data_IF_838060728504
#
_entry.id   IF_838060728504
#
_cell.length_a   1.000
_cell.length_b   1.000
_cell.length_c   1.000
_cell.angle_alpha   90.00
_cell.angle_beta   90.00
_cell.angle_gamma   90.00
#
_symmetry.space_group_name_H-M   'P 1'
#
loop_
_entity.id
_entity.type
_entity.pdbx_description
1 polymer ?
#
# COMPACT_ATOMS: atom_id res chain seq x y z
N UNK A 1 20.81 -7.14 3.05
CA UNK A 1 20.25 -7.70 2.46
C UNK A 1 18.89 -7.54 1.62
N UNK A 2 18.67 -7.34 0.52
CA UNK A 2 17.61 -7.02 0.06
C UNK A 2 16.06 -8.03 0.50
N UNK A 3 15.65 -7.76 1.38
CA UNK A 3 14.50 -8.84 2.07
C UNK A 3 13.92 -7.64 2.94
N UNK A 4 13.93 -6.42 3.04
CA UNK A 4 13.51 -5.81 3.88
C UNK A 4 12.43 -4.36 3.40
N UNK A 5 12.83 -4.64 2.05
CA UNK A 5 11.56 -3.49 1.31
C UNK A 5 10.80 -3.94 0.06
N UNK A 6 10.50 -5.33 0.10
CA UNK A 6 9.80 -6.03 -0.89
C UNK A 6 8.39 -6.13 -0.21
N UNK A 7 8.10 -5.69 1.08
CA UNK A 7 6.68 -6.11 1.12
C UNK A 7 5.63 -4.88 1.19
N UNK A 8 6.46 -3.68 0.95
CA UNK A 8 5.47 -2.65 0.66
C UNK A 8 5.15 -2.11 -0.57
N UNK A 9 4.10 -3.15 -1.31
CA UNK A 9 4.24 -3.19 -2.65
C UNK A 9 3.33 -4.23 -2.97
N UNK A 10 1.91 -4.11 -3.10
CA UNK A 10 0.71 -4.96 -3.82
C UNK A 10 -0.27 -4.95 -4.98
N UNK A 11 0.09 -5.25 -5.98
CA UNK A 11 -1.29 -5.22 -7.05
C UNK A 11 -2.21 -5.40 -6.91
N UNK A 12 -3.63 -4.55 -7.23
CA UNK A 12 -4.90 -5.43 -7.28
C UNK A 12 -4.93 -6.09 -8.27
N UNK A 13 -6.17 -6.98 -8.82
CA UNK A 13 -5.67 -7.94 -9.85
C UNK A 13 -6.49 -7.44 -11.08
N UNK A 14 -6.80 -6.45 -11.42
CA UNK A 14 -7.64 -5.98 -12.47
C UNK A 14 -6.36 -4.29 -12.84
N UNK A 15 -5.19 -4.57 -12.34
CA UNK A 15 -3.90 -3.82 -12.31
C UNK A 15 -4.00 -2.22 -12.50
N UNK A 16 -5.33 -1.67 -11.40
CA UNK A 16 -5.17 -0.72 -11.84
C UNK A 16 -4.99 0.17 -10.67
N UNK A 17 -5.05 -0.51 -9.47
CA UNK A 17 -4.02 0.09 -8.11
C UNK A 17 -3.29 -1.02 -7.60
N UNK A 18 -2.20 -0.12 -7.45
CA UNK A 18 -0.87 -0.60 -5.78
C UNK A 18 -1.23 -0.01 -4.72
N UNK A 19 -1.33 -0.95 -3.59
CA UNK A 19 -1.04 -0.63 -2.18
C UNK A 19 0.63 -0.41 -2.24
N UNK A 20 0.84 0.54 -1.48
CA UNK A 20 2.28 0.41 -0.89
C UNK A 20 2.34 1.13 0.88
N UNK A 21 3.72 1.09 1.27
CA UNK A 21 3.70 1.73 2.69
C UNK A 21 5.07 2.51 2.43
N UNK A 22 3.97 4.01 3.26
CA UNK A 22 5.13 5.35 2.94
C UNK A 22 4.92 5.88 4.38
N UNK A 23 6.17 6.20 4.87
CA UNK A 23 6.18 7.41 6.18
C UNK A 23 5.71 8.68 5.92
N UNK A 24 4.57 8.86 6.80
CA UNK A 24 4.45 10.51 6.68
C UNK A 24 5.02 10.56 8.19
N UNK A 25 5.75 11.65 8.42
CA UNK A 25 6.23 12.53 9.80
C UNK A 25 6.29 11.87 10.67
N UNK A 26 7.57 10.58 10.32
CA UNK A 26 8.26 9.35 10.95
C UNK A 26 7.12 8.15 11.84
N UNK A 27 5.95 7.75 10.61
CA UNK A 27 4.81 6.92 11.00
C UNK A 27 4.95 6.52 10.03
N UNK A 28 5.01 4.89 9.63
CA UNK A 28 4.31 4.48 8.26
C UNK A 28 2.77 3.94 8.21
N UNK A 29 2.28 4.32 7.13
CA UNK A 29 0.86 3.98 6.85
C UNK A 29 0.88 2.95 5.53
N UNK A 30 -0.28 2.74 5.24
CA UNK A 30 -0.81 2.25 3.92
C UNK A 30 -1.40 3.18 3.03
N UNK A 31 -0.64 3.55 1.40
CA UNK A 31 -1.06 3.88 0.72
C UNK A 31 -1.54 3.28 -0.37
N UNK A 32 -3.04 3.81 -1.51
CA UNK A 32 -2.83 3.03 -2.86
C UNK A 32 -2.89 4.25 -3.65
N UNK A 33 -2.22 3.86 -4.93
CA UNK A 33 -1.83 4.42 -5.99
C UNK A 33 -2.71 4.24 -6.99
N UNK A 34 -3.64 4.72 -7.58
CA UNK A 34 -4.70 4.93 -9.22
C UNK A 34 -3.60 4.98 -9.93
N UNK A 35 -3.11 3.67 -11.03
CA UNK A 35 -2.20 3.60 -12.09
C UNK A 35 -2.23 4.55 -13.51
N UNK A 36 -3.26 4.87 -13.24
CA UNK A 36 -3.42 5.64 -15.15
C UNK A 36 -3.48 7.13 -14.73
N UNK A 37 -3.84 7.65 -13.65
CA UNK A 37 -4.50 8.85 -13.08
C UNK A 37 -2.97 9.32 -12.08
N UNK A 38 -2.58 8.84 -11.37
CA UNK A 38 -1.29 8.72 -9.97
C UNK A 38 -1.79 9.29 -9.26
N UNK A 39 -3.19 8.97 -8.81
CA UNK A 39 -3.95 9.96 -7.76
C UNK A 39 -3.61 8.77 -6.88
N UNK A 40 -3.39 9.32 -5.42
CA UNK A 40 -2.85 8.53 -4.20
C UNK A 40 -3.70 8.98 -3.12
N UNK A 41 -4.52 7.99 -2.48
CA UNK A 41 -5.18 7.55 -1.45
C UNK A 41 -4.66 7.36 0.01
N UNK A 42 -4.48 7.78 1.42
CA UNK A 42 -4.12 7.19 2.26
C UNK A 42 -5.13 6.46 3.02
N UNK A 43 -4.94 5.26 2.94
CA UNK A 43 -5.58 3.76 3.28
C UNK A 43 -5.89 3.88 4.93
N UNK A 44 -4.41 3.83 6.37
CA UNK A 44 -4.60 3.59 6.95
C UNK A 44 -4.29 5.50 7.63
N UNK A 45 -4.74 5.69 8.83
CA UNK A 45 -4.41 6.87 9.85
C UNK A 45 -4.54 6.67 11.14
N UNK A 46 -3.90 5.94 11.50
CA UNK A 46 -3.90 5.89 12.92
C UNK A 46 -2.26 5.72 13.69
N UNK A 47 -2.14 6.07 14.68
CA UNK A 47 -0.85 6.69 15.48
C UNK A 47 0.19 5.21 15.74
N UNK A 48 -0.20 3.95 14.99
CA UNK A 48 0.49 2.76 14.99
C UNK A 48 1.06 2.54 13.21
N UNK A 49 2.21 1.94 13.55
CA UNK A 49 2.70 1.64 11.40
C UNK A 49 2.11 0.27 11.46
N UNK A 50 1.95 0.55 9.89
CA UNK A 50 0.82 0.22 9.46
C UNK A 50 2.25 -0.70 8.09
N UNK A 51 2.85 -1.95 8.15
CA UNK A 51 3.20 -2.38 6.76
C UNK A 51 2.71 -3.45 6.10
N UNK A 52 3.43 -3.90 4.90
CA UNK A 52 2.99 -5.20 4.23
C UNK A 52 1.47 -5.44 3.72
N UNK A 53 1.25 -4.46 2.98
CA UNK A 53 0.06 -4.50 2.71
C UNK A 53 -0.60 -5.76 1.76
N UNK A 54 -1.87 -6.56 1.22
CA UNK A 54 -1.90 -7.14 0.51
C UNK A 54 -3.23 -7.03 0.47
N UNK A 55 -3.49 -6.90 -0.79
CA UNK A 55 -4.48 -6.74 -1.87
C UNK A 55 -5.16 -8.20 -2.01
N UNK A 56 -6.18 -8.25 -1.10
CA UNK A 56 -7.44 -9.51 -0.96
C UNK A 56 -8.53 -9.41 -1.94
N UNK A 57 -8.88 -10.60 -2.65
CA UNK A 57 -10.03 -10.19 -3.73
C UNK A 57 -11.03 -11.21 -3.19
N UNK A 58 -12.03 -10.79 -2.60
CA UNK A 58 -12.94 -12.05 -2.46
C UNK A 58 -13.84 -12.41 -3.52
N UNK A 59 -13.64 -13.70 -4.13
CA UNK A 59 -14.27 -13.78 -4.92
C UNK A 59 -15.76 -14.59 -4.58
N UNK A 60 -16.96 -14.20 -4.49
CA UNK A 60 -17.94 -15.16 -3.57
C UNK A 60 -18.01 -16.38 -4.71
#
# INVERSE_FOLDING_TARGET
TPAQYELGLNWSLNSQYLLFTSPDNDQYDIFRIDVDTGEITQMTDDPSDDYAPLWINFED
#
